data_IF_185936164196
#
_entry.id   IF_185936164196
#
_cell.length_a   1.000
_cell.length_b   1.000
_cell.length_c   1.000
_cell.angle_alpha   90.00
_cell.angle_beta   90.00
_cell.angle_gamma   90.00
#
_symmetry.space_group_name_H-M   'P 1'
#
loop_
_entity.id
_entity.type
_entity.pdbx_description
1 polymer ?
#
# COMPACT_ATOMS: atom_id res chain seq x y z
N UNK A 1 17.27 10.02 -13.13
CA UNK A 1 16.72 8.57 -12.28
C UNK A 1 16.31 9.76 -10.79
N UNK A 2 14.47 9.00 -10.58
CA UNK A 2 14.23 9.39 -9.24
C UNK A 2 13.51 8.62 -7.86
N UNK A 3 13.70 9.25 -7.09
CA UNK A 3 13.85 8.74 -5.79
C UNK A 3 11.98 8.72 -5.40
N UNK A 4 11.44 7.51 -5.08
CA UNK A 4 10.50 7.36 -4.76
C UNK A 4 10.78 6.99 -2.42
N UNK A 5 9.88 7.76 -2.23
CA UNK A 5 10.14 7.49 -0.44
C UNK A 5 8.30 8.05 0.20
N UNK A 6 8.50 7.97 1.66
CA UNK A 6 7.52 8.28 2.17
C UNK A 6 7.52 10.03 3.11
N UNK A 7 6.72 10.73 3.08
CA UNK A 7 6.58 12.00 3.99
C UNK A 7 5.90 11.30 5.06
N UNK A 8 6.14 11.37 6.18
CA UNK A 8 5.64 11.78 7.34
C UNK A 8 4.42 12.70 7.30
N UNK A 9 3.35 12.57 7.30
CA UNK A 9 1.56 13.09 7.72
C UNK A 9 1.73 13.16 9.16
N UNK A 10 1.09 14.18 10.00
CA UNK A 10 0.76 14.34 11.40
C UNK A 10 -0.21 13.18 11.37
N UNK A 11 -0.05 12.97 12.92
CA UNK A 11 -0.66 12.01 13.19
C UNK A 11 -2.18 11.90 13.83
N UNK A 12 -3.10 11.59 13.25
CA UNK A 12 -4.02 12.12 13.58
C UNK A 12 -4.89 11.66 15.04
N UNK A 13 -5.45 12.27 15.13
CA UNK A 13 -6.20 11.97 16.81
C UNK A 13 -6.47 10.29 16.71
N UNK A 14 -7.08 9.48 15.72
CA UNK A 14 -7.83 8.13 15.63
C UNK A 14 -6.38 7.06 15.21
N UNK A 15 -5.37 7.35 15.53
CA UNK A 15 -4.35 6.23 15.62
C UNK A 15 -2.63 6.29 14.65
N UNK A 16 -2.51 5.36 14.48
CA UNK A 16 -0.93 5.45 14.02
C UNK A 16 -0.50 6.06 13.16
N UNK A 17 0.72 6.54 12.63
CA UNK A 17 1.93 7.58 12.12
C UNK A 17 0.92 7.40 10.28
N UNK A 18 0.56 7.85 9.59
CA UNK A 18 0.50 8.89 8.47
C UNK A 18 1.19 8.60 7.40
N UNK A 19 1.72 8.38 6.36
CA UNK A 19 2.84 8.52 5.59
C UNK A 19 1.95 8.47 4.06
N UNK A 20 2.53 9.61 2.85
CA UNK A 20 2.13 10.29 1.94
C UNK A 20 3.33 9.65 1.02
N UNK A 21 2.94 9.18 0.34
CA UNK A 21 4.09 8.80 -1.21
C UNK A 21 4.76 10.30 -1.54
N UNK A 22 6.13 10.22 -2.12
CA UNK A 22 6.49 11.29 -2.85
C UNK A 22 7.17 10.81 -3.53
N UNK A 23 7.34 11.53 -4.66
CA UNK A 23 8.73 11.25 -6.04
C UNK A 23 9.69 12.54 -5.87
N UNK A 24 11.00 12.53 -5.92
CA UNK A 24 11.74 13.60 -5.36
C UNK A 24 13.21 13.36 -6.68
N UNK A 25 13.62 14.02 -6.87
CA UNK A 25 14.81 14.25 -8.32
C UNK A 25 15.91 13.90 -7.02
N UNK A 26 17.01 13.90 -8.23
CA UNK A 26 18.29 13.35 -7.01
C UNK A 26 19.21 14.43 -6.81
N UNK A 27 18.84 15.42 -6.62
CA UNK A 27 19.11 16.47 -5.72
C UNK A 27 18.28 17.03 -4.66
N UNK A 28 17.26 16.21 -4.41
CA UNK A 28 16.40 15.98 -3.63
C UNK A 28 14.97 17.16 -3.56
N UNK A 29 14.78 17.68 -4.88
CA UNK A 29 13.75 18.49 -5.08
C UNK A 29 12.36 17.48 -5.61
N UNK A 30 11.06 17.88 -4.57
CA UNK A 30 10.17 17.60 -4.59
C UNK A 30 9.72 17.40 -6.00
N UNK A 31 9.23 16.36 -6.61
CA UNK A 31 8.60 16.28 -7.54
C UNK A 31 7.08 16.05 -8.00
N UNK A 32 6.15 15.16 -7.29
CA UNK A 32 5.21 15.30 -6.89
C UNK A 32 4.57 14.22 -5.86
N UNK A 33 3.68 14.17 -5.59
CA UNK A 33 2.48 13.05 -4.42
C UNK A 33 2.49 11.73 -5.44
N UNK A 34 2.80 10.79 -5.13
CA UNK A 34 2.19 9.34 -5.89
C UNK A 34 1.27 8.85 -5.24
N UNK A 35 0.65 8.59 -3.67
CA UNK A 35 -0.59 8.44 -3.33
C UNK A 35 -0.63 9.37 -1.94
N UNK A 36 -1.47 9.22 -1.84
CA UNK A 36 -2.59 10.23 -0.49
C UNK A 36 -2.24 9.25 0.81
N UNK A 37 -2.18 8.50 1.12
CA UNK A 37 -2.44 7.82 2.45
C UNK A 37 -1.88 6.27 2.70
N UNK A 38 -1.49 5.72 2.97
CA UNK A 38 -0.85 4.32 3.59
C UNK A 38 0.64 4.08 3.88
N UNK A 39 1.55 2.67 4.21
CA UNK A 39 2.76 2.60 4.63
C UNK A 39 2.82 1.01 3.15
N UNK A 40 4.31 1.25 3.79
CA UNK A 40 4.88 0.42 2.38
C UNK A 40 4.68 -0.17 1.31
N UNK A 41 4.92 0.98 0.45
CA UNK A 41 4.16 0.92 -0.84
C UNK A 41 4.97 -0.14 -1.96
N UNK A 42 4.48 -0.42 -2.48
CA UNK A 42 4.58 -1.41 -3.52
C UNK A 42 4.16 -0.74 -4.82
N UNK A 43 5.06 -1.10 -5.98
CA UNK A 43 5.05 0.13 -7.12
C UNK A 43 4.91 -0.89 -8.23
N UNK A 44 3.93 -0.53 -9.15
CA UNK A 44 3.57 -1.56 -10.09
C UNK A 44 5.02 -1.85 -11.24
N UNK A 45 5.12 -2.53 -12.07
CA UNK A 45 6.44 -2.98 -12.90
C UNK A 45 6.80 -2.05 -13.78
N UNK A 46 4.91 -1.27 -14.52
CA UNK A 46 4.73 -1.03 -15.50
C UNK A 46 4.65 0.97 -14.78
N UNK A 47 5.17 1.25 -13.60
CA UNK A 47 5.06 2.68 -12.80
C UNK A 47 3.52 3.05 -13.00
N UNK A 48 2.42 2.57 -13.08
CA UNK A 48 1.10 3.27 -13.46
C UNK A 48 0.62 3.06 -11.93
N UNK A 49 0.91 1.98 -11.22
CA UNK A 49 0.11 2.03 -9.88
C UNK A 49 0.74 1.86 -8.39
N UNK A 50 0.11 2.23 -7.65
CA UNK A 50 1.23 1.83 -6.18
C UNK A 50 -0.03 0.93 -5.20
N UNK A 51 0.44 0.13 -4.38
CA UNK A 51 -0.56 -0.50 -3.64
C UNK A 51 0.33 -0.40 -1.75
N UNK A 52 -0.80 -0.35 -1.23
CA UNK A 52 0.09 0.52 0.08
C UNK A 52 -1.03 -0.34 1.35
N UNK A 53 -0.64 -0.36 2.11
CA UNK A 53 -1.03 -1.08 3.23
C UNK A 53 -1.64 0.33 4.23
N UNK A 54 -2.20 0.02 5.81
CA UNK A 54 -2.71 1.02 5.92
C UNK A 54 -1.81 0.85 7.83
N UNK A 55 -0.90 0.20 8.00
CA UNK A 55 -0.01 -0.61 8.73
C UNK A 55 -0.92 -1.66 9.71
N UNK A 56 -0.06 -2.25 10.38
CA UNK A 56 -0.63 -3.75 11.07
C UNK A 56 -1.20 -3.44 12.14
N UNK A 57 -1.13 -2.64 12.60
CA UNK A 57 -1.15 -2.16 13.90
C UNK A 57 -3.03 -1.72 14.31
N UNK A 58 -3.42 -1.15 12.66
CA UNK A 58 -4.91 -0.44 13.32
C UNK A 58 -5.63 -2.05 12.53
N UNK A 59 -6.87 -1.59 12.72
CA UNK A 59 -8.42 -2.82 12.75
C UNK A 59 -8.95 -1.72 12.14
N UNK A 60 -9.73 -2.12 10.71
CA UNK A 60 -9.62 -3.16 10.19
C UNK A 60 -7.76 -2.71 9.34
N UNK A 61 -6.61 -3.77 9.01
CA UNK A 61 -5.67 -3.91 8.11
C UNK A 61 -6.65 -3.51 6.97
N UNK A 62 -5.79 -2.64 6.20
CA UNK A 62 -6.25 -2.83 4.46
C UNK A 62 -5.12 -3.10 3.51
N UNK A 63 -5.19 -2.87 2.29
CA UNK A 63 -4.71 -2.85 0.97
C UNK A 63 -5.03 -2.03 0.14
N UNK A 64 -4.72 -0.67 -0.07
CA UNK A 64 -5.09 0.49 -1.03
C UNK A 64 -4.38 0.67 -2.25
N UNK A 65 -5.25 0.00 -3.46
CA UNK A 65 -4.75 0.44 -4.33
C UNK A 65 -4.67 2.55 -5.07
N UNK A 66 -3.61 2.76 -5.56
CA UNK A 66 -3.57 3.81 -6.20
C UNK A 66 -3.11 3.99 -7.68
N UNK A 67 -3.53 5.00 -8.70
CA UNK A 67 -2.80 5.65 -9.81
C UNK A 67 -1.35 6.03 -9.36
N UNK A 68 -0.36 5.91 -9.45
CA UNK A 68 0.65 7.06 -9.19
C UNK A 68 0.29 8.40 -9.63
N UNK A 69 1.00 9.34 -8.78
CA UNK A 69 0.23 10.40 -8.89
C UNK A 69 -1.34 11.42 -8.63
N UNK A 70 -2.03 10.39 -8.25
CA UNK A 70 -3.25 10.61 -7.70
C UNK A 70 -3.07 10.03 -6.16
N UNK A 71 -4.12 10.99 -5.13
CA UNK A 71 -4.19 11.26 -3.72
C UNK A 71 -5.25 10.34 -4.01
N UNK A 72 -6.13 10.08 -4.35
CA UNK A 72 -7.68 9.26 -4.54
C UNK A 72 -7.19 7.74 -4.49
N UNK A 73 -8.00 6.99 -3.64
CA UNK A 73 -7.56 5.67 -3.86
C UNK A 73 -8.63 5.18 -4.70
N UNK A 74 -8.02 4.32 -5.79
CA UNK A 74 -8.79 3.41 -7.08
C UNK A 74 -9.64 2.32 -6.47
N UNK A 75 -9.08 1.59 -5.28
CA UNK A 75 -9.91 0.09 -4.79
C UNK A 75 -8.98 -0.13 -3.55
N UNK A 76 -9.92 -0.48 -3.27
CA UNK A 76 -9.62 -1.26 -1.62
C UNK A 76 -9.40 -2.76 -2.34
N UNK A 77 -7.87 -3.29 -2.22
CA UNK A 77 -7.76 -4.99 -2.94
C UNK A 77 -8.03 -5.87 -1.70
N UNK A 78 -7.72 -5.98 -0.16
CA UNK A 78 -8.20 -6.32 1.09
C UNK A 78 -8.54 -5.32 2.15
N UNK A 79 -9.31 -5.68 3.27
CA UNK A 79 -9.23 -5.54 4.58
C UNK A 79 -10.12 -6.45 4.99
N UNK A 80 -9.18 -6.49 6.36
CA UNK A 80 -9.60 -7.64 7.15
C UNK A 80 -9.48 -7.25 8.74
N UNK A 81 -10.16 -7.86 9.75
CA UNK A 81 -10.40 -7.28 11.01
C UNK A 81 -9.59 -8.87 11.61
N UNK A 82 -8.38 -8.41 11.67
CA UNK A 82 -7.50 -9.99 11.57
C UNK A 82 -7.37 -10.36 13.71
N UNK A 83 -7.96 -9.68 14.35
CA UNK A 83 -7.81 -9.84 16.08
C UNK A 83 -6.51 -9.52 16.13
N UNK A 84 -5.90 -9.88 17.70
CA UNK A 84 -4.69 -9.58 18.62
C UNK A 84 -3.57 -10.53 17.78
N UNK A 85 -3.80 -11.68 16.77
CA UNK A 85 -2.76 -12.43 16.22
C UNK A 85 -2.30 -11.19 15.22
N UNK A 86 -2.58 -10.60 14.29
CA UNK A 86 -2.03 -9.29 13.55
C UNK A 86 -0.92 -8.46 14.57
N UNK A 87 -1.49 -8.20 15.61
CA UNK A 87 -0.78 -7.46 16.30
C UNK A 87 0.98 -7.89 16.58
N UNK A 88 0.87 -9.41 16.12
CA UNK A 88 2.28 -10.10 16.30
C UNK A 88 3.31 -9.80 15.40
N UNK A 89 3.40 -9.09 14.66
CA UNK A 89 4.08 -8.60 13.88
C UNK A 89 4.69 -9.02 12.60
N UNK A 90 3.37 -9.57 11.87
CA UNK A 90 3.25 -10.00 10.28
C UNK A 90 2.85 -8.25 9.83
N UNK A 91 3.53 -7.84 9.25
CA UNK A 91 3.79 -6.38 8.24
C UNK A 91 3.41 -7.27 6.79
N UNK A 92 2.28 -6.13 6.34
CA UNK A 92 1.08 -6.37 4.94
C UNK A 92 2.83 -6.59 3.95
N UNK A 93 3.21 -5.25 3.64
CA UNK A 93 3.82 -5.23 2.62
C UNK A 93 4.13 -5.27 1.38
N UNK A 94 2.53 -5.05 1.07
CA UNK A 94 1.92 -5.44 -0.19
C UNK A 94 3.06 -5.34 -1.81
N UNK A 95 3.20 -5.82 -2.44
CA UNK A 95 4.18 -5.91 -3.77
C UNK A 95 3.69 -6.24 -4.92
N UNK A 96 3.82 -6.07 -6.03
CA UNK A 96 3.02 -6.60 -7.39
C UNK A 96 3.92 -7.62 -8.21
N UNK A 97 3.28 -8.41 -8.46
CA UNK A 97 3.90 -9.14 -8.95
C UNK A 97 4.55 -9.15 -10.63
N UNK A 98 5.51 -9.73 -11.18
CA UNK A 98 6.47 -9.15 -12.12
C UNK A 98 5.76 -8.72 -13.14
N UNK A 99 4.66 -9.26 -13.79
CA UNK A 99 3.22 -8.91 -14.93
C UNK A 99 2.82 -7.91 -14.11
N UNK A 100 2.48 -7.50 -13.19
CA UNK A 100 1.97 -6.02 -12.86
C UNK A 100 0.37 -6.03 -12.41
N UNK A 101 0.07 -8.17 -12.32
CA UNK A 101 -1.02 -8.57 -12.35
C UNK A 101 -1.68 -9.04 -11.06
N UNK A 102 -0.64 -9.09 -9.95
CA UNK A 102 -0.77 -9.22 -9.01
C UNK A 102 -0.60 -8.74 -7.90
N UNK A 103 -1.19 -8.37 -6.63
CA UNK A 103 -0.74 -8.06 -5.42
C UNK A 103 -0.58 -9.00 -4.41
N UNK A 104 1.03 -9.59 -4.10
CA UNK A 104 0.73 -10.01 -3.12
C UNK A 104 1.20 -9.59 -1.69
N UNK A 105 1.12 -10.14 -0.92
CA UNK A 105 1.00 -9.65 0.88
C UNK A 105 0.94 -10.46 1.80
N UNK A 106 1.83 -10.80 2.71
CA UNK A 106 1.75 -11.26 4.12
C UNK A 106 0.26 -11.04 5.28
N UNK A 107 -0.39 -12.12 5.39
CA UNK A 107 -1.36 -12.17 6.06
C UNK A 107 -1.21 -13.76 6.98
N UNK A 108 -1.54 -13.65 8.57
CA UNK A 108 -1.46 -14.65 9.46
C UNK A 108 -2.49 -15.42 8.81
N UNK A 109 -2.47 -16.90 9.33
CA UNK A 109 -3.09 -17.82 9.28
C UNK A 109 -3.24 -18.70 10.00
N UNK A 110 -3.84 -18.56 11.32
CA UNK A 110 -3.67 -19.68 12.77
C UNK A 110 -2.27 -18.89 13.24
N UNK A 111 -2.45 -17.96 13.64
CA UNK A 111 -1.04 -17.11 13.75
C UNK A 111 0.38 -17.28 13.14
N UNK A 112 0.22 -17.85 11.85
CA UNK A 112 1.28 -18.45 11.01
C UNK A 112 1.30 -16.92 9.56
N UNK A 113 2.54 -16.48 9.88
CA UNK A 113 2.69 -15.56 8.54
C UNK A 113 2.53 -16.71 7.14
N UNK A 114 1.73 -15.86 6.42
CA UNK A 114 1.63 -16.91 4.88
C UNK A 114 1.52 -16.02 3.44
N UNK A 115 1.51 -15.69 2.89
CA UNK A 115 1.89 -15.23 1.41
C UNK A 115 0.39 -15.34 0.87
N UNK A 116 -0.02 -14.06 0.34
CA UNK A 116 -1.24 -14.46 -0.50
C UNK A 116 -0.63 -13.48 -1.49
N UNK A 117 -2.32 -13.38 -2.12
CA UNK A 117 -2.55 -12.63 -3.72
C UNK A 117 -3.87 -12.24 -4.25
N UNK A 118 -4.08 -10.81 -4.71
CA UNK A 118 -4.97 -10.51 -5.11
C UNK A 118 -4.97 -10.19 -6.37
N UNK A 119 -5.80 -10.52 -7.43
CA UNK A 119 -5.87 -10.07 -8.69
C UNK A 119 -6.08 -8.43 -9.05
N UNK A 120 -5.63 -7.53 -9.39
CA UNK A 120 -5.94 -5.95 -9.76
C UNK A 120 -6.55 -5.76 -11.30
N UNK A 121 -6.69 -6.95 -12.36
CA UNK A 121 -7.20 -6.79 -13.00
C UNK A 121 -9.13 -6.49 -13.18
N UNK A 122 -9.36 -7.63 -12.04
CA UNK A 122 -10.78 -7.11 -12.35
C UNK A 122 -11.27 -5.45 -11.56
N UNK A 123 -10.33 -4.91 -10.92
CA UNK A 123 -10.40 -3.51 -9.95
C UNK A 123 -10.07 -2.35 -11.33
N UNK A 124 -8.81 -2.48 -12.00
CA UNK A 124 -8.81 -1.67 -12.97
C UNK A 124 -9.60 -1.91 -14.27
N UNK A 125 -10.02 -3.05 -15.07
CA UNK A 125 -11.38 -2.92 -15.84
C UNK A 125 -12.23 -2.86 -15.63
N UNK A 126 -12.81 -2.26 -14.09
CA UNK A 126 -13.87 -2.05 -13.94
C UNK A 126 -14.46 -0.85 -13.41
N UNK A 127 -13.44 0.44 -13.64
CA UNK A 127 -13.74 1.91 -13.74
C UNK A 127 -13.09 2.26 -14.52
N UNK A 128 -12.72 1.69 -15.79
CA UNK A 128 -12.58 2.35 -17.54
C UNK A 128 -14.08 2.26 -18.04
#
# INVERSE_FOLDING_TARGET
STIFGQEFVAKPADGGPRFRGKRWDRDGKELETIFGVGNHPGISPDRKFVATDNQYELDPVTITLYRIGSTQPIALLMRESPGPVWKLRTHVNPAFSRDGRWVYFNKPVNGVPQVHRVSIERVIHAKD
#
